data_IF_333462714704
#
_entry.id   IF_333462714704
#
_cell.length_a   1.000
_cell.length_b   1.000
_cell.length_c   1.000
_cell.angle_alpha   90.00
_cell.angle_beta   90.00
_cell.angle_gamma   90.00
#
_symmetry.space_group_name_H-M   'P 1'
#
loop_
_entity.id
_entity.type
_entity.pdbx_description
1 polymer ?
#
# COMPACT_ATOMS: atom_id res chain seq x y z
N UNK A 1 -1.67 -8.17 13.78
CA UNK A 1 -2.32 -7.79 12.49
C UNK A 1 -1.23 -8.85 12.23
N UNK A 2 -2.10 -9.13 10.75
CA UNK A 2 -1.56 -10.14 9.77
C UNK A 2 -0.67 -10.91 10.20
N UNK A 3 -1.00 -11.96 11.47
CA UNK A 3 -0.30 -12.88 12.02
C UNK A 3 0.88 -12.88 12.81
N UNK A 4 0.88 -11.12 12.92
CA UNK A 4 2.22 -10.53 14.05
C UNK A 4 1.28 -10.72 15.20
N UNK A 5 1.73 -10.67 16.48
CA UNK A 5 1.06 -10.96 18.10
C UNK A 5 1.08 -9.46 18.48
N UNK A 6 0.51 -8.75 19.16
CA UNK A 6 0.51 -7.57 20.66
C UNK A 6 1.07 -6.50 19.14
N UNK A 7 0.49 -6.67 17.59
CA UNK A 7 0.26 -5.11 16.67
C UNK A 7 -0.55 -4.75 16.63
N UNK A 8 -0.55 -3.45 17.04
CA UNK A 8 -1.83 -2.20 16.39
C UNK A 8 -1.10 -1.52 15.09
N UNK A 9 -0.30 -1.67 15.03
CA UNK A 9 0.12 -0.31 13.84
C UNK A 9 0.80 -1.21 12.52
N UNK A 10 0.39 -0.55 11.51
CA UNK A 10 0.36 -1.66 10.18
C UNK A 10 1.96 -1.38 10.03
N UNK A 11 2.58 -0.14 9.95
CA UNK A 11 3.20 0.06 9.36
C UNK A 11 4.92 -0.65 10.18
N UNK A 12 4.53 -0.90 11.35
CA UNK A 12 4.93 -1.88 12.77
C UNK A 12 5.55 -3.58 12.05
N UNK A 13 4.37 -3.84 11.65
CA UNK A 13 3.99 -5.04 11.31
C UNK A 13 4.61 -4.88 9.82
N UNK A 14 4.55 -3.87 8.92
CA UNK A 14 5.03 -4.22 7.66
C UNK A 14 6.78 -4.30 7.65
N UNK A 15 7.07 -3.53 8.98
CA UNK A 15 8.65 -2.94 8.63
C UNK A 15 9.43 -4.41 9.59
N UNK A 16 8.86 -4.95 10.39
CA UNK A 16 8.92 -6.43 11.13
C UNK A 16 9.24 -7.46 10.26
N UNK A 17 7.86 -7.31 9.08
CA UNK A 17 7.84 -8.48 8.01
C UNK A 17 8.88 -8.02 7.15
N UNK A 18 9.41 -6.87 6.40
CA UNK A 18 10.32 -6.62 5.90
C UNK A 18 11.60 -7.37 6.36
N UNK A 19 12.23 -6.53 7.83
CA UNK A 19 13.11 -7.46 8.33
C UNK A 19 13.16 -8.85 8.28
N UNK A 20 12.23 -9.96 8.83
CA UNK A 20 12.69 -10.72 8.85
C UNK A 20 12.87 -11.51 7.51
N UNK A 21 12.08 -11.02 6.40
CA UNK A 21 11.82 -11.34 5.06
C UNK A 21 13.40 -10.97 4.59
N UNK A 22 14.19 -10.07 4.67
CA UNK A 22 15.13 -9.60 3.80
C UNK A 22 16.26 -8.94 4.57
N UNK A 23 16.23 -8.79 6.27
CA UNK A 23 17.59 -8.46 7.05
C UNK A 23 18.63 -9.40 6.51
N UNK A 24 19.68 -9.11 6.78
CA UNK A 24 20.98 -9.91 6.18
C UNK A 24 21.30 -10.61 7.54
N UNK A 25 21.53 -12.01 7.50
CA UNK A 25 21.77 -12.84 8.62
C UNK A 25 23.25 -12.91 9.45
N UNK A 26 24.06 -12.53 7.97
CA UNK A 26 25.72 -11.99 7.96
C UNK A 26 26.17 -10.67 7.55
N UNK A 27 27.71 -10.97 8.48
CA UNK A 27 27.63 -9.27 7.83
C UNK A 27 28.24 -9.46 6.65
N UNK A 28 28.48 -10.18 5.88
CA UNK A 28 28.71 -10.69 4.45
C UNK A 28 27.91 -10.50 3.47
N UNK A 29 26.82 -10.81 3.97
CA UNK A 29 25.65 -10.64 2.91
C UNK A 29 25.31 -9.75 2.55
N UNK A 30 25.17 -9.72 1.38
CA UNK A 30 25.07 -7.98 0.24
C UNK A 30 23.50 -8.29 0.71
N UNK A 31 23.22 -6.87 1.63
CA UNK A 31 21.57 -6.48 1.73
C UNK A 31 20.86 -6.45 0.52
N UNK A 32 21.90 -4.91 0.04
CA UNK A 32 20.99 -5.06 -1.85
C UNK A 32 21.07 -6.04 -2.99
N UNK A 33 21.91 -6.48 -2.87
CA UNK A 33 21.24 -7.64 -3.90
C UNK A 33 20.40 -8.36 -3.48
N UNK A 34 20.14 -8.51 -2.36
CA UNK A 34 18.87 -9.75 -1.72
C UNK A 34 17.59 -9.10 -2.04
N UNK A 35 17.78 -7.61 -1.84
CA UNK A 35 16.48 -6.55 -1.67
C UNK A 35 16.45 -6.49 -3.19
N UNK A 36 17.02 -6.48 -4.39
CA UNK A 36 16.92 -6.20 -5.94
C UNK A 36 16.72 -7.16 -6.76
N UNK A 37 16.88 -8.35 -6.08
CA UNK A 37 16.80 -9.73 -6.55
C UNK A 37 15.34 -10.40 -6.29
N UNK A 38 14.57 -9.66 -5.03
CA UNK A 38 13.49 -10.67 -4.50
C UNK A 38 12.56 -10.17 -3.31
N UNK A 39 12.52 -8.59 -3.75
CA UNK A 39 12.28 -7.40 -3.52
C UNK A 39 10.52 -7.39 -3.72
N UNK A 40 9.20 -8.32 -4.03
CA UNK A 40 7.97 -7.92 -3.99
C UNK A 40 7.24 -7.08 -2.89
N UNK A 41 7.42 -5.96 -3.33
CA UNK A 41 6.19 -5.06 -2.28
C UNK A 41 4.88 -5.67 -2.31
N UNK A 42 4.46 -7.01 -2.81
CA UNK A 42 2.79 -6.67 -2.95
C UNK A 42 2.84 -8.59 -1.95
N UNK A 43 4.18 -8.65 -1.40
CA UNK A 43 4.26 -9.35 -0.46
C UNK A 43 4.22 -9.03 1.04
N UNK A 44 4.27 -8.16 0.78
CA UNK A 44 4.14 -6.89 2.43
C UNK A 44 2.42 -6.77 2.40
N UNK A 45 1.98 -6.24 4.04
CA UNK A 45 1.47 -6.21 4.05
C UNK A 45 0.84 -4.68 3.95
N UNK A 46 -0.41 -3.77 3.36
CA UNK A 46 -0.53 -2.31 2.95
C UNK A 46 0.12 -1.75 3.73
N UNK A 47 0.99 -0.44 3.61
CA UNK A 47 0.96 0.54 4.12
C UNK A 47 -0.21 1.25 4.54
N UNK A 48 -0.05 1.83 6.29
CA UNK A 48 -1.23 2.77 6.94
C UNK A 48 -1.86 3.53 5.59
N UNK A 49 -1.16 4.03 5.02
CA UNK A 49 -1.62 5.13 4.18
C UNK A 49 -2.81 4.69 2.75
N UNK A 50 -1.93 3.36 1.99
CA UNK A 50 -2.81 2.53 1.51
C UNK A 50 -3.94 1.69 1.97
N UNK A 51 -3.90 1.45 3.32
CA UNK A 51 -5.17 0.72 3.87
C UNK A 51 -6.09 1.41 4.00
N UNK A 52 -6.06 2.79 4.44
CA UNK A 52 -6.27 3.95 4.28
C UNK A 52 -7.45 4.36 2.95
N UNK A 53 -6.77 4.45 2.05
CA UNK A 53 -7.28 4.73 1.11
C UNK A 53 -8.46 3.69 0.47
N UNK A 54 -8.10 2.40 0.76
CA UNK A 54 -8.70 1.15 0.58
C UNK A 54 -10.14 1.03 1.33
N UNK A 55 -9.64 1.77 2.72
CA UNK A 55 -11.30 2.08 3.93
C UNK A 55 -12.15 2.74 3.05
N UNK A 56 -11.46 3.76 2.60
CA UNK A 56 -12.41 5.33 1.40
C UNK A 56 -13.26 4.28 0.31
N UNK A 57 -12.58 3.57 -0.38
CA UNK A 57 -12.82 2.86 -1.38
C UNK A 57 -13.78 1.43 -1.40
N UNK A 58 -13.70 1.22 0.53
CA UNK A 58 -14.29 -0.22 0.18
C UNK A 58 -15.64 0.53 0.89
N UNK A 59 -15.99 1.68 1.66
CA UNK A 59 -16.90 2.44 2.38
C UNK A 59 -17.50 2.91 1.25
N UNK A 60 -16.78 3.90 0.32
CA UNK A 60 -18.17 4.52 -1.12
C UNK A 60 -18.81 2.87 -1.61
N UNK A 61 -18.15 2.20 -2.23
CA UNK A 61 -18.54 1.15 -3.00
C UNK A 61 -19.57 0.23 -1.94
N UNK A 62 -19.57 -0.23 -0.68
CA UNK A 62 -20.43 -0.62 -0.01
C UNK A 62 -22.01 0.16 0.11
N UNK A 63 -21.05 1.45 0.50
CA UNK A 63 -22.56 2.09 0.60
C UNK A 63 -23.50 2.61 -0.26
N UNK A 64 -22.99 2.42 -1.64
CA UNK A 64 -23.32 2.33 -2.98
C UNK A 64 -24.33 1.16 -3.51
N UNK A 65 -23.44 -0.06 -3.24
CA UNK A 65 -24.50 -1.37 -3.37
C UNK A 65 -25.83 -1.32 -2.49
N UNK A 66 -25.34 -0.93 -1.33
CA UNK A 66 -26.59 -0.99 0.01
C UNK A 66 -28.00 -0.55 -0.11
N UNK A 67 -27.64 0.83 -0.74
CA UNK A 67 -28.71 1.72 -1.88
C UNK A 67 -28.75 1.66 -2.68
N UNK A 68 -28.54 0.88 -3.74
CA UNK A 68 -28.73 0.08 -5.12
C UNK A 68 -30.36 0.69 -5.87
N UNK A 69 -31.07 -0.14 -4.78
CA UNK A 69 -32.20 0.03 -5.33
C UNK A 69 -33.33 1.78 -5.14
N UNK A 70 -32.79 2.57 -4.69
CA UNK A 70 -32.74 3.89 -4.72
C UNK A 70 -31.98 4.79 -5.74
N UNK A 71 -32.73 5.96 -6.32
CA UNK A 71 -32.75 6.68 -7.41
C UNK A 71 -31.19 7.38 -7.37
N UNK A 72 -30.84 7.61 -5.94
CA UNK A 72 -29.46 7.95 -5.75
C UNK A 72 -29.03 7.10 -4.63
N UNK A 73 -28.11 6.23 -5.28
CA UNK A 73 -27.74 5.69 -4.08
C UNK A 73 -26.69 5.83 -3.02
N UNK A 74 -25.87 6.75 -3.44
CA UNK A 74 -24.72 7.13 -2.15
C UNK A 74 -24.94 8.82 -2.97
N UNK A 75 -24.59 9.77 -1.35
CA UNK A 75 -24.25 11.03 -1.60
C UNK A 75 -22.32 11.19 -1.56
N UNK A 76 -21.50 9.97 -1.19
CA UNK A 76 -20.41 9.62 -1.32
C UNK A 76 -20.19 10.59 -2.97
N UNK A 77 -18.57 11.17 -3.21
CA UNK A 77 -17.81 10.94 -4.00
C UNK A 77 -17.00 10.44 -4.04
N UNK A 78 -16.88 9.48 -5.93
CA UNK A 78 -15.44 8.48 -5.80
C UNK A 78 -14.29 9.28 -5.58
N UNK A 79 -14.07 10.77 -5.75
CA UNK A 79 -13.45 11.43 -5.94
C UNK A 79 -12.59 11.98 -4.33
N UNK A 80 -13.76 11.67 -3.27
CA UNK A 80 -13.27 11.71 -1.83
C UNK A 80 -13.04 10.58 -1.31
N UNK A 81 -13.04 9.50 -1.97
CA UNK A 81 -13.51 7.92 -1.63
C UNK A 81 -12.31 7.29 -2.43
N UNK A 82 -10.97 7.41 -2.82
CA UNK A 82 -9.96 6.92 -3.22
C UNK A 82 -9.88 6.69 -4.74
N UNK A 83 -10.65 7.46 -4.85
CA UNK A 83 -10.86 7.61 -6.97
C UNK A 83 -9.86 8.99 -7.51
N UNK A 84 -9.52 8.95 -8.60
CA UNK A 84 -9.17 10.04 -9.34
C UNK A 84 -10.08 10.23 -10.40
N UNK A 85 -9.98 11.32 -11.22
CA UNK A 85 -10.37 11.21 -12.74
C UNK A 85 -8.95 11.40 -13.52
N UNK A 86 -8.36 10.26 -14.50
CA UNK A 86 -7.05 10.61 -15.83
C UNK A 86 -8.12 10.29 -16.88
N UNK A 87 -8.00 10.67 -17.63
CA UNK A 87 -8.89 10.30 -19.09
C UNK A 87 -9.95 9.89 -18.91
N UNK A 88 -10.63 10.60 -18.41
CA UNK A 88 -12.43 10.37 -18.25
C UNK A 88 -12.82 8.91 -17.63
N UNK A 89 -11.38 8.62 -16.87
CA UNK A 89 -11.43 6.99 -16.50
C UNK A 89 -11.46 7.14 -15.17
N UNK A 90 -12.52 6.74 -13.91
CA UNK A 90 -12.03 6.44 -12.69
C UNK A 90 -10.53 5.84 -12.20
N UNK A 91 -10.05 6.14 -11.61
CA UNK A 91 -8.61 5.49 -11.66
C UNK A 91 -8.22 5.57 -10.27
N UNK A 92 -7.88 3.93 -9.16
CA UNK A 92 -7.57 4.25 -8.09
C UNK A 92 -6.54 4.84 -7.72
N UNK A 93 -6.53 5.62 -6.33
CA UNK A 93 -5.69 6.01 -5.62
C UNK A 93 -4.99 4.90 -4.89
N UNK A 94 -4.00 4.20 -4.87
CA UNK A 94 -3.13 3.55 -4.08
C UNK A 94 -3.25 4.05 -2.71
N UNK A 95 -2.21 5.06 -2.77
CA UNK A 95 -2.17 5.96 -1.70
C UNK A 95 -1.85 7.19 -1.53
N UNK A 96 -1.46 7.99 -0.57
CA UNK A 96 -0.94 9.78 -0.86
C UNK A 96 0.34 9.34 0.66
N UNK A 97 1.37 10.31 -0.02
CA UNK A 97 2.82 10.08 1.03
C UNK A 97 3.59 9.04 0.55
N UNK A 98 4.76 9.16 1.75
CA UNK A 98 5.32 7.54 1.54
C UNK A 98 4.85 6.47 1.81
N UNK A 99 5.43 5.52 1.24
CA UNK A 99 5.02 3.92 1.21
C UNK A 99 6.00 3.41 2.28
N UNK A 100 7.23 3.77 2.51
CA UNK A 100 8.26 3.41 2.66
C UNK A 100 9.00 4.29 3.81
N UNK A 101 9.92 4.04 5.03
CA UNK A 101 10.86 4.65 5.72
C UNK A 101 12.01 5.42 4.84
N UNK A 102 12.21 6.16 4.52
CA UNK A 102 13.55 7.03 3.91
C UNK A 102 14.71 6.01 3.62
N UNK A 103 15.15 5.67 4.63
CA UNK A 103 16.38 4.21 4.12
C UNK A 103 15.53 3.03 3.82
N UNK A 104 14.75 3.04 3.49
CA UNK A 104 14.03 1.66 2.76
C UNK A 104 13.64 2.29 1.50
N UNK A 105 13.56 3.34 1.10
CA UNK A 105 13.14 4.06 0.00
C UNK A 105 14.53 4.17 -0.54
N UNK A 106 15.24 4.67 -0.50
CA UNK A 106 16.56 4.76 -1.35
C UNK A 106 17.24 3.13 -1.40
N UNK A 107 17.00 2.24 -0.85
CA UNK A 107 17.77 0.84 -1.59
C UNK A 107 16.33 0.66 -2.34
N UNK A 108 15.09 0.48 -2.23
CA UNK A 108 14.18 0.26 -3.30
C UNK A 108 14.05 1.26 -4.72
N UNK A 109 14.76 2.17 -4.50
CA UNK A 109 14.30 3.30 -5.26
C UNK A 109 15.45 3.25 -6.52
N UNK A 110 16.95 3.30 -5.68
CA UNK A 110 18.16 2.87 -6.56
C UNK A 110 18.16 1.11 -6.84
N UNK A 111 17.09 0.85 -6.50
CA UNK A 111 16.75 -0.71 -7.29
C UNK A 111 16.06 -0.76 -8.52
N UNK A 112 15.10 0.44 -9.08
CA UNK A 112 14.10 0.46 -9.94
C UNK A 112 14.26 1.81 -10.60
N UNK A 113 14.54 2.12 -11.29
CA UNK A 113 14.48 3.37 -11.98
C UNK A 113 12.68 2.70 -12.95
N UNK A 114 12.14 3.34 -12.99
CA UNK A 114 10.15 3.78 -13.12
C UNK A 114 9.80 3.28 -12.15
N UNK A 115 9.27 3.96 -11.17
CA UNK A 115 8.12 3.98 -9.81
C UNK A 115 7.30 4.74 -11.12
N UNK A 116 7.02 4.45 -11.77
CA UNK A 116 6.33 5.07 -13.14
C UNK A 116 5.03 3.92 -13.02
N UNK A 117 3.66 4.51 -12.40
CA UNK A 117 2.29 3.53 -12.65
C UNK A 117 2.47 2.70 -11.50
N UNK A 118 2.07 2.88 -10.18
CA UNK A 118 1.53 2.36 -9.39
C UNK A 118 0.30 3.25 -9.11
#
# INVERSE_FOLDING_TARGET
MYGVPNSSNVNDVRFYLFSKTYQSKKLDDNFEKKCRRSFDSSSLPPCKAELYQHLLRVRYVTKFWRNAHLKNPSSLSPLASGWIINDDKYVVVWFAGEQFSSAVADIVIKSKVLIIIL
#
